data_IF_806788366823
#
_entry.id   IF_806788366823
#
_cell.length_a   1.000
_cell.length_b   1.000
_cell.length_c   1.000
_cell.angle_alpha   90.00
_cell.angle_beta   90.00
_cell.angle_gamma   90.00
#
_symmetry.space_group_name_H-M   'P 1'
#
loop_
_entity.id
_entity.type
_entity.pdbx_description
1 polymer ?
#
# COMPACT_ATOMS: atom_id res chain seq x y z
N UNK A 1 -11.81 -17.97 -31.23
CA UNK A 1 -11.03 -18.85 -32.03
C UNK A 1 -12.43 -20.03 -32.70
N UNK A 2 -12.54 -20.15 -34.18
CA UNK A 2 -13.88 -20.73 -34.98
C UNK A 2 -14.07 -22.10 -34.43
N UNK A 3 -14.39 -22.53 -33.93
CA UNK A 3 -14.65 -24.42 -33.99
C UNK A 3 -14.90 -24.56 -35.57
N UNK A 4 -14.38 -25.83 -35.78
CA UNK A 4 -15.20 -26.30 -36.97
C UNK A 4 -16.77 -27.41 -37.10
N UNK A 5 -17.47 -26.90 -37.92
CA UNK A 5 -18.84 -27.60 -37.95
C UNK A 5 -19.18 -29.64 -37.44
N UNK A 6 -17.91 -30.17 -37.74
CA UNK A 6 -17.57 -31.10 -37.29
C UNK A 6 -17.52 -31.42 -36.14
N UNK A 7 -16.91 -31.12 -35.57
CA UNK A 7 -16.05 -30.78 -33.94
C UNK A 7 -17.27 -30.60 -33.07
N UNK A 8 -18.12 -29.09 -33.59
CA UNK A 8 -19.50 -28.90 -33.10
C UNK A 8 -20.22 -30.01 -32.84
N UNK A 9 -20.71 -30.29 -34.42
CA UNK A 9 -21.76 -31.55 -33.81
C UNK A 9 -21.24 -33.18 -33.18
N UNK A 10 -20.03 -33.24 -33.49
CA UNK A 10 -19.74 -34.08 -32.14
C UNK A 10 -19.99 -33.97 -30.83
N UNK A 11 -19.45 -32.62 -30.10
CA UNK A 11 -19.53 -32.23 -28.86
C UNK A 11 -21.18 -31.98 -28.40
N UNK A 12 -22.12 -31.86 -29.66
CA UNK A 12 -23.30 -31.42 -29.15
C UNK A 12 -23.75 -33.26 -29.02
N UNK A 13 -23.39 -33.91 -29.83
CA UNK A 13 -23.95 -35.44 -29.59
C UNK A 13 -23.10 -36.11 -28.25
N UNK A 14 -22.63 -35.36 -27.80
CA UNK A 14 -21.77 -35.83 -26.06
C UNK A 14 -22.35 -35.14 -24.99
N UNK A 15 -23.36 -34.56 -25.49
CA UNK A 15 -23.83 -33.72 -24.11
C UNK A 15 -23.10 -32.65 -23.75
N UNK A 16 -22.20 -32.19 -24.22
CA UNK A 16 -20.73 -31.55 -24.10
C UNK A 16 -21.10 -30.66 -24.25
N UNK A 17 -20.65 -28.99 -23.52
CA UNK A 17 -21.93 -27.54 -23.64
C UNK A 17 -20.70 -27.07 -24.50
N UNK A 18 -21.32 -25.70 -25.42
CA UNK A 18 -20.78 -25.47 -26.44
C UNK A 18 -19.44 -24.33 -25.82
N UNK A 19 -18.19 -24.44 -26.82
CA UNK A 19 -17.09 -23.26 -26.63
C UNK A 19 -17.77 -22.16 -25.62
N UNK A 20 -18.67 -21.43 -26.95
CA UNK A 20 -19.23 -20.06 -26.33
C UNK A 20 -20.16 -19.86 -24.64
N UNK A 21 -20.57 -21.35 -24.51
CA UNK A 21 -21.25 -21.44 -23.02
C UNK A 21 -19.80 -21.30 -21.80
N UNK A 22 -19.12 -21.93 -22.39
CA UNK A 22 -17.64 -22.14 -21.30
C UNK A 22 -17.11 -20.60 -21.16
N UNK A 23 -16.93 -19.91 -22.55
CA UNK A 23 -16.48 -18.81 -22.57
C UNK A 23 -17.27 -17.75 -21.85
N UNK A 24 -18.22 -17.68 -22.29
CA UNK A 24 -19.74 -16.71 -21.13
C UNK A 24 -18.92 -17.66 -19.64
N UNK A 25 -19.52 -18.28 -19.01
CA UNK A 25 -18.75 -19.07 -17.98
C UNK A 25 -17.46 -18.86 -17.04
N UNK A 26 -16.40 -18.46 -18.06
CA UNK A 26 -15.15 -18.01 -17.71
C UNK A 26 -15.06 -16.39 -17.49
N UNK A 27 -15.85 -15.92 -18.62
CA UNK A 27 -16.47 -14.63 -18.28
C UNK A 27 -16.70 -13.62 -17.01
N UNK A 28 -17.91 -14.48 -16.34
CA UNK A 28 -18.63 -14.57 -15.31
C UNK A 28 -17.67 -15.07 -14.39
N UNK A 29 -16.87 -15.88 -13.92
CA UNK A 29 -16.08 -16.11 -12.87
C UNK A 29 -15.12 -15.09 -12.77
N UNK A 30 -13.86 -14.60 -13.65
CA UNK A 30 -13.31 -13.35 -13.61
C UNK A 30 -13.73 -12.23 -13.44
N UNK A 31 -15.32 -11.81 -13.95
CA UNK A 31 -15.89 -10.79 -13.26
C UNK A 31 -16.45 -10.90 -11.57
N UNK A 32 -16.52 -12.04 -10.99
CA UNK A 32 -16.97 -12.38 -9.80
C UNK A 32 -16.01 -12.50 -8.96
N UNK A 33 -14.72 -12.62 -9.29
CA UNK A 33 -13.11 -12.85 -8.40
C UNK A 33 -12.96 -11.22 -8.63
N UNK A 34 -13.36 -10.22 -9.43
CA UNK A 34 -12.19 -9.11 -9.50
C UNK A 34 -13.16 -8.30 -8.92
N UNK A 35 -14.63 -8.91 -8.73
CA UNK A 35 -15.91 -8.18 -7.83
C UNK A 35 -15.62 -8.40 -6.30
N UNK A 36 -14.80 -9.30 -6.26
CA UNK A 36 -14.35 -9.77 -4.92
C UNK A 36 -12.87 -8.94 -4.01
N UNK A 37 -11.78 -9.04 -5.17
CA UNK A 37 -10.57 -8.43 -5.18
C UNK A 37 -10.61 -6.93 -5.19
N UNK A 38 -12.23 -5.93 -5.82
CA UNK A 38 -12.15 -4.85 -5.39
C UNK A 38 -12.77 -4.43 -3.89
N UNK A 39 -13.72 -5.13 -3.71
CA UNK A 39 -14.52 -5.03 -2.31
C UNK A 39 -13.28 -5.45 -1.34
N UNK A 40 -12.53 -6.42 -1.46
CA UNK A 40 -11.28 -6.24 -0.13
C UNK A 40 -10.59 -5.53 -0.61
N UNK A 41 -10.13 -4.78 -1.27
CA UNK A 41 -9.34 -3.70 -1.58
C UNK A 41 -10.26 -2.19 -0.65
N UNK A 42 -11.44 -2.11 -1.32
CA UNK A 42 -12.38 -0.81 -0.44
C UNK A 42 -12.07 -1.03 0.71
N UNK A 43 -12.26 -2.52 1.77
CA UNK A 43 -12.15 -2.34 2.98
C UNK A 43 -10.81 -2.15 3.91
N UNK A 44 -9.42 -2.45 2.92
CA UNK A 44 -8.27 -2.23 3.05
C UNK A 44 -7.83 -0.96 3.30
N UNK A 45 -8.44 -0.38 2.20
CA UNK A 45 -8.01 1.23 1.68
C UNK A 45 -9.10 2.35 3.21
N UNK A 46 -10.26 1.86 2.99
CA UNK A 46 -11.13 2.30 4.55
C UNK A 46 -10.52 1.81 5.61
N UNK A 47 -9.65 0.79 5.69
CA UNK A 47 -8.86 0.60 6.84
C UNK A 47 -7.61 1.40 7.20
N UNK A 48 -6.85 1.97 6.13
CA UNK A 48 -6.00 2.65 6.22
C UNK A 48 -6.20 3.85 6.31
N UNK A 49 -7.29 4.49 5.83
CA UNK A 49 -7.71 5.80 6.16
C UNK A 49 -8.03 6.47 8.22
N UNK A 50 -8.65 5.16 7.82
CA UNK A 50 -9.27 4.84 10.10
C UNK A 50 -7.54 5.07 10.56
N UNK A 51 -6.53 4.02 10.11
CA UNK A 51 -5.55 3.73 11.03
C UNK A 51 -3.94 5.06 10.82
N UNK A 52 -4.57 5.95 9.86
CA UNK A 52 -3.42 7.09 9.66
C UNK A 52 -3.38 7.96 10.95
N UNK A 53 -3.79 8.31 12.36
CA UNK A 53 -3.71 9.10 12.85
C UNK A 53 -2.72 7.57 13.99
N UNK A 54 -3.49 6.63 14.11
CA UNK A 54 -2.46 5.51 14.92
C UNK A 54 -1.23 5.37 14.47
N UNK A 55 -1.28 5.08 12.90
CA UNK A 55 0.21 4.93 12.15
C UNK A 55 1.29 5.97 12.40
N UNK A 56 0.70 7.61 12.61
CA UNK A 56 1.58 8.59 12.66
C UNK A 56 1.60 8.43 14.17
N UNK A 57 1.12 8.76 15.24
CA UNK A 57 1.42 8.68 16.50
C UNK A 57 2.61 7.33 16.80
N UNK A 58 2.56 6.16 16.40
CA UNK A 58 3.26 5.09 16.72
C UNK A 58 4.47 4.90 15.71
N UNK A 59 5.14 6.15 14.78
CA UNK A 59 6.09 6.41 13.80
C UNK A 59 7.13 6.08 14.19
N UNK A 60 7.51 5.68 15.58
CA UNK A 60 9.08 5.53 16.22
C UNK A 60 9.25 4.13 16.79
N UNK A 61 7.74 2.97 16.41
CA UNK A 61 8.00 1.81 16.32
C UNK A 61 8.28 1.07 14.96
N UNK A 62 7.66 1.95 13.68
CA UNK A 62 7.99 1.59 12.31
C UNK A 62 9.64 1.81 12.53
N UNK A 63 10.35 2.86 12.77
CA UNK A 63 11.75 2.78 12.66
C UNK A 63 12.51 2.05 13.65
N UNK A 64 12.15 1.40 14.53
CA UNK A 64 12.53 0.60 15.80
C UNK A 64 12.24 -1.39 15.05
N UNK A 65 11.34 -1.30 14.44
CA UNK A 65 11.02 -2.75 13.51
C UNK A 65 10.98 -2.85 12.91
N UNK A 66 11.94 -3.85 12.24
CA UNK A 66 11.49 -4.31 10.34
C UNK A 66 10.69 -4.74 10.00
N UNK A 67 9.97 -5.46 10.99
CA UNK A 67 8.80 -6.50 10.44
C UNK A 67 7.24 -4.75 10.21
N UNK A 68 7.44 -3.77 10.97
CA UNK A 68 6.40 -3.20 10.95
C UNK A 68 7.15 -1.66 9.61
N UNK A 69 8.41 -1.45 9.76
CA UNK A 69 8.80 -0.83 8.53
C UNK A 69 8.62 -1.58 7.20
N UNK A 70 8.82 -2.59 6.96
CA UNK A 70 8.68 -3.20 5.76
C UNK A 70 7.41 -3.90 5.27
N UNK A 71 5.87 -3.35 6.05
CA UNK A 71 4.69 -3.65 5.15
C UNK A 71 4.93 -3.00 4.23
N UNK A 72 4.28 -4.07 3.02
CA UNK A 72 4.49 -2.88 2.10
C UNK A 72 3.16 -2.13 1.34
N UNK A 73 3.18 -1.08 0.59
CA UNK A 73 2.49 0.25 0.58
C UNK A 73 0.95 -0.71 -0.25
N UNK A 74 1.81 -1.60 -1.46
CA UNK A 74 0.99 -2.38 -1.68
C UNK A 74 0.25 -3.50 -1.14
N UNK A 75 0.65 -3.73 -0.41
CA UNK A 75 0.01 -4.94 0.44
C UNK A 75 -1.44 -4.22 1.00
N UNK A 76 -1.14 -2.93 1.77
CA UNK A 76 -2.63 -2.37 2.13
C UNK A 76 -3.31 -1.47 1.09
N UNK A 77 -2.95 -2.00 -0.53
CA UNK A 77 -4.36 -1.99 -1.39
C UNK A 77 -4.57 -3.41 -2.13
N UNK A 78 -3.47 -3.96 -2.28
CA UNK A 78 -3.73 -4.82 -3.24
C UNK A 78 -3.70 -6.77 -2.15
N UNK A 79 -2.91 -6.57 -1.08
CA UNK A 79 -2.80 -7.61 -0.62
C UNK A 79 -1.94 -8.60 -0.77
N UNK A 80 -2.04 -10.16 -0.37
CA UNK A 80 -1.09 -10.90 -1.00
C UNK A 80 -0.82 -11.27 -2.36
N UNK A 81 -1.24 -10.42 -3.25
CA UNK A 81 -1.14 -10.32 -4.29
C UNK A 81 -0.07 -11.08 -4.79
N UNK A 82 1.09 -10.28 -4.27
CA UNK A 82 2.86 -10.74 -4.08
C UNK A 82 2.81 -11.20 -2.83
N UNK A 83 2.59 -12.37 -2.93
CA UNK A 83 3.04 -13.45 -1.73
C UNK A 83 4.57 -12.81 -0.77
N UNK A 84 4.22 -12.91 0.43
CA UNK A 84 5.91 -12.66 1.05
C UNK A 84 7.12 -13.13 -0.10
N UNK A 85 7.06 -13.90 -0.65
CA UNK A 85 8.15 -14.02 -1.90
C UNK A 85 8.45 -13.15 -2.51
N UNK A 86 7.17 -12.45 -3.04
CA UNK A 86 7.55 -11.78 -4.12
C UNK A 86 7.29 -10.43 -4.15
N UNK A 87 7.77 -9.71 -3.55
CA UNK A 87 7.42 -8.33 -2.83
C UNK A 87 8.87 -7.93 -3.38
N UNK A 88 10.27 -7.96 -3.40
CA UNK A 88 11.30 -7.70 -3.96
C UNK A 88 11.46 -8.02 -5.27
N UNK A 89 10.57 -8.49 -5.92
CA UNK A 89 10.58 -9.25 -7.55
C UNK A 89 9.58 -8.75 -7.80
N UNK A 90 9.16 -8.11 -7.47
CA UNK A 90 7.85 -7.03 -7.88
C UNK A 90 8.88 -6.14 -9.04
N UNK A 91 8.44 -5.76 -9.94
CA UNK A 91 8.86 -4.96 -10.99
C UNK A 91 8.51 -3.48 -10.71
N UNK A 92 7.34 -3.34 -9.84
CA UNK A 92 7.10 -1.83 -9.35
C UNK A 92 7.54 -1.89 -7.88
N UNK A 93 8.34 -1.02 -7.37
CA UNK A 93 9.18 -0.54 -5.99
C UNK A 93 8.43 -0.29 -5.75
N UNK A 94 7.47 -1.47 -4.38
CA UNK A 94 6.97 -1.37 -3.70
C UNK A 94 7.76 -0.74 -2.49
N UNK A 95 7.20 0.45 -2.25
CA UNK A 95 7.77 1.28 -0.93
C UNK A 95 6.72 0.71 0.46
N UNK A 96 8.00 0.51 1.81
CA UNK A 96 7.17 -0.04 2.63
C UNK A 96 6.28 1.51 3.81
N UNK A 97 5.65 0.86 4.02
CA UNK A 97 4.64 1.79 4.88
C UNK A 97 6.13 2.72 6.29
N UNK A 98 6.92 1.97 6.74
CA UNK A 98 7.53 2.46 7.53
C UNK A 98 8.07 3.68 6.74
N UNK A 99 8.64 4.09 5.55
CA UNK A 99 9.22 4.81 4.99
C UNK A 99 7.50 6.12 5.07
N UNK A 100 6.51 6.14 4.33
CA UNK A 100 5.42 6.65 4.30
C UNK A 100 5.32 7.65 5.79
N UNK A 101 5.44 6.77 6.73
CA UNK A 101 5.26 7.17 8.30
C UNK A 101 6.15 7.97 8.86
N UNK A 102 7.30 7.62 8.13
CA UNK A 102 8.31 8.90 8.22
C UNK A 102 8.34 9.79 7.45
N UNK A 103 8.37 10.00 6.62
CA UNK A 103 7.67 11.52 5.64
C UNK A 103 6.69 12.07 6.04
N UNK A 104 5.44 11.57 6.98
CA UNK A 104 4.81 12.02 7.22
C UNK A 104 5.03 13.17 8.78
N UNK A 105 6.23 12.71 9.52
CA UNK A 105 6.74 13.31 10.71
C UNK A 105 7.85 14.35 9.95
N UNK A 106 8.24 13.89 8.64
CA UNK A 106 9.23 15.32 8.43
C UNK A 106 8.59 16.35 8.36
N UNK A 107 8.80 17.97 8.89
CA UNK A 107 8.14 18.86 8.77
C UNK A 107 7.91 19.61 7.61
N UNK A 108 8.76 19.19 6.17
CA UNK A 108 9.34 19.42 5.16
C UNK A 108 8.10 18.72 4.06
N UNK A 109 7.63 17.42 4.39
CA UNK A 109 6.39 16.93 4.16
C UNK A 109 5.40 17.15 4.74
N UNK A 110 5.03 18.18 5.99
CA UNK A 110 3.53 18.15 6.24
C UNK A 110 2.82 19.33 5.37
N UNK A 111 1.66 18.95 4.73
CA UNK A 111 0.66 19.96 4.39
C UNK A 111 -0.39 20.47 5.12
N UNK A 112 -0.76 22.28 4.96
CA UNK A 112 -1.91 22.38 5.43
C UNK A 112 -3.05 22.16 4.99
N UNK A 113 -4.06 21.57 5.75
CA UNK A 113 -5.24 21.45 4.86
C UNK A 113 -6.07 22.65 5.09
N UNK A 114 -5.99 23.07 3.43
CA UNK A 114 -7.44 24.05 2.61
C UNK A 114 -8.61 24.43 3.77
N UNK A 115 -9.14 23.45 4.48
CA UNK A 115 -10.56 23.70 5.06
C UNK A 115 -10.73 24.07 6.48
N UNK A 116 -9.10 23.34 7.01
CA UNK A 116 -9.51 23.65 8.60
C UNK A 116 -8.01 23.53 9.11
N UNK A 117 -7.27 24.54 8.51
CA UNK A 117 -6.08 24.42 8.38
C UNK A 117 -5.17 24.14 9.60
N UNK A 118 -5.59 22.32 9.40
CA UNK A 118 -5.12 21.63 10.25
C UNK A 118 -3.52 21.32 9.74
N UNK A 119 -3.13 20.25 10.35
CA UNK A 119 -1.88 19.41 9.76
C UNK A 119 -2.43 18.56 8.70
N UNK A 120 -2.11 18.30 7.43
CA UNK A 120 -1.94 17.27 6.60
C UNK A 120 -0.76 15.90 6.07
N UNK A 121 -1.15 14.95 5.49
CA UNK A 121 -0.26 13.84 5.07
C UNK A 121 -0.26 13.59 3.66
N UNK A 122 0.38 13.56 3.17
CA UNK A 122 0.52 12.88 1.90
C UNK A 122 0.24 11.50 1.55
N UNK A 123 -0.90 10.91 1.23
CA UNK A 123 -1.27 9.22 1.16
C UNK A 123 -1.34 8.36 0.00
N UNK A 124 -0.70 7.33 -0.06
CA UNK A 124 -0.71 6.80 -1.80
C UNK A 124 -2.10 6.58 -2.04
N UNK A 125 -2.22 7.25 -3.52
CA UNK A 125 -3.77 7.18 -4.26
C UNK A 125 -3.28 5.40 -5.07
N UNK A 126 -4.37 4.84 -4.66
CA UNK A 126 -4.72 3.47 -5.31
C UNK A 126 -4.90 3.80 -6.94
N UNK A 127 -4.05 3.81 -8.19
CA UNK A 127 -4.37 3.33 -9.04
C UNK A 127 -4.43 1.79 -10.17
N UNK A 128 -5.37 1.51 -10.46
CA UNK A 128 -5.82 0.29 -10.72
C UNK A 128 -4.84 -0.40 -11.65
N UNK A 129 -4.31 0.62 -12.67
CA UNK A 129 -3.74 0.50 -14.24
C UNK A 129 -2.27 0.95 -14.03
N UNK A 130 -1.46 0.81 -14.29
CA UNK A 130 -0.33 0.77 -15.09
C UNK A 130 -0.58 2.16 -16.10
N UNK A 131 -0.60 3.67 -15.80
CA UNK A 131 -0.14 4.60 -16.46
C UNK A 131 0.82 4.52 -17.76
N UNK A 132 -0.39 3.61 -18.96
CA UNK A 132 0.44 3.65 -20.39
C UNK A 132 -0.21 4.82 -21.19
N UNK A 133 -0.72 5.81 -20.26
CA UNK A 133 -1.41 7.07 -20.67
C UNK A 133 -0.24 7.87 -20.77
N UNK A 134 0.11 8.26 -22.04
CA UNK A 134 1.11 9.44 -23.08
C UNK A 134 0.05 10.29 -22.79
N UNK A 135 0.08 11.27 -21.90
CA UNK A 135 -0.53 12.26 -22.18
C UNK A 135 -1.93 13.01 -21.06
N UNK A 136 -1.72 12.96 -19.96
CA UNK A 136 -2.41 13.41 -18.75
C UNK A 136 -1.86 13.47 -17.67
N UNK A 137 -1.65 15.14 -17.52
CA UNK A 137 -1.19 15.85 -16.04
C UNK A 137 -1.27 15.13 -14.74
N UNK A 138 -2.39 14.09 -15.01
CA UNK A 138 -3.06 13.31 -13.28
C UNK A 138 -1.70 12.42 -12.75
N UNK A 139 -0.67 12.75 -13.38
CA UNK A 139 0.65 11.99 -12.50
C UNK A 139 1.11 11.87 -11.30
N UNK A 140 -0.32 12.59 -10.32
CA UNK A 140 0.93 12.25 -8.44
C UNK A 140 0.22 11.27 -7.90
N UNK A 141 0.45 10.30 -7.43
CA UNK A 141 0.24 8.91 -7.25
C UNK A 141 -0.48 9.04 -5.25
N UNK A 142 -0.81 10.33 -5.06
CA UNK A 142 -1.01 10.78 -3.74
C UNK A 142 -2.48 11.17 -3.53
N UNK A 143 -3.56 10.75 -2.38
CA UNK A 143 -4.15 12.33 -1.76
C UNK A 143 -3.41 12.72 -0.80
N UNK A 144 -4.13 13.79 0.06
CA UNK A 144 -4.28 14.20 1.16
C UNK A 144 -4.90 13.98 2.09
N UNK A 145 -4.25 13.59 2.84
CA UNK A 145 -5.29 13.24 4.28
C UNK A 145 -4.91 14.27 5.68
N UNK A 146 -6.14 15.10 5.98
CA UNK A 146 -6.01 15.61 7.27
C UNK A 146 -6.09 15.32 8.44
N UNK A 147 -5.37 15.62 9.42
CA UNK A 147 -5.39 14.72 10.92
C UNK A 147 -6.44 15.12 11.68
N UNK A 148 -6.55 16.63 11.49
CA UNK A 148 -7.65 17.58 12.46
C UNK A 148 -9.38 17.31 11.79
N UNK A 149 -9.31 17.28 10.79
CA UNK A 149 -11.25 16.82 9.90
C UNK A 149 -11.35 15.49 9.45
N UNK A 150 -10.15 14.88 8.99
CA UNK A 150 -10.08 13.63 8.61
C UNK A 150 -10.27 13.44 6.88
N UNK A 151 -10.72 14.70 6.68
CA UNK A 151 -11.11 14.39 4.92
C UNK A 151 -9.76 14.06 4.04
N UNK A 152 -9.93 12.89 3.49
CA UNK A 152 -9.22 13.10 2.31
C UNK A 152 -9.18 14.12 1.24
N UNK A 153 -8.30 15.10 0.38
CA UNK A 153 -8.61 15.80 -0.47
C UNK A 153 -7.88 15.40 -1.44
N UNK A 154 -8.17 15.77 -2.47
CA UNK A 154 -7.46 16.06 -4.24
C UNK A 154 -6.67 16.69 -3.91
N UNK A 155 -5.43 16.17 -4.89
CA UNK A 155 -3.94 17.12 -4.52
C UNK A 155 -4.20 18.25 -5.80
N UNK A 156 -4.72 18.65 -6.69
CA UNK A 156 -5.48 19.70 -7.62
C UNK A 156 -5.34 20.97 -6.81
N UNK A 157 -5.82 20.67 -5.43
CA UNK A 157 -6.06 21.98 -4.22
C UNK A 157 -4.72 22.67 -3.77
N UNK A 158 -3.95 22.31 -4.22
CA UNK A 158 -2.46 22.86 -4.01
C UNK A 158 -1.53 22.36 -4.45
N UNK A 159 -1.70 22.88 -6.28
CA UNK A 159 -0.78 22.76 -6.97
C UNK A 159 0.72 23.04 -6.90
N UNK A 160 0.56 24.80 -6.43
CA UNK A 160 1.80 25.64 -5.77
C UNK A 160 3.03 24.86 -4.84
N UNK A 161 2.15 24.08 -3.89
CA UNK A 161 2.82 23.74 -2.42
C UNK A 161 3.11 22.43 -2.75
N UNK A 162 2.21 21.58 -3.57
CA UNK A 162 2.98 19.94 -3.47
C UNK A 162 4.09 19.83 -4.39
N UNK A 163 3.89 20.89 -5.41
CA UNK A 163 5.00 20.64 -6.51
C UNK A 163 6.95 20.70 -6.09
N UNK A 164 7.19 21.94 -4.45
CA UNK A 164 7.91 21.52 -3.69
C UNK A 164 8.29 20.68 -2.60
N UNK A 165 6.92 20.08 -2.29
CA UNK A 165 7.18 19.35 -1.07
C UNK A 165 6.86 17.30 -1.89
N UNK A 166 6.82 17.47 -2.99
CA UNK A 166 6.36 16.13 -3.34
C UNK A 166 8.10 16.03 -4.05
N UNK A 167 8.91 16.67 -4.08
CA UNK A 167 10.10 16.26 -4.64
C UNK A 167 11.08 15.80 -3.17
N UNK A 168 10.42 16.41 -2.26
CA UNK A 168 11.45 16.00 -0.90
C UNK A 168 10.46 14.59 -0.28
N UNK A 169 9.31 14.51 -0.58
CA UNK A 169 8.73 13.12 -0.34
C UNK A 169 9.62 12.01 -1.24
N UNK A 170 9.29 12.12 -2.27
CA UNK A 170 10.03 11.62 -3.14
C UNK A 170 11.50 10.78 -2.55
N UNK A 171 11.97 12.18 -2.63
CA UNK A 171 13.67 12.00 -1.80
C UNK A 171 13.68 10.75 -0.80
N UNK A 172 12.33 11.51 0.03
CA UNK A 172 12.62 10.36 1.36
C UNK A 172 12.68 9.14 1.43
N UNK A 173 11.34 8.89 0.79
CA UNK A 173 10.48 7.46 0.46
C UNK A 173 11.69 6.72 -0.47
N UNK A 174 12.21 7.76 -1.02
CA UNK A 174 13.13 6.73 -1.85
C UNK A 174 14.52 6.28 -0.93
N UNK A 175 15.29 7.35 0.05
CA UNK A 175 16.21 6.90 1.03
C UNK A 175 15.62 5.86 1.87
N UNK A 176 14.21 5.73 2.55
CA UNK A 176 13.81 4.94 2.85
C UNK A 176 13.89 3.34 2.22
N UNK A 177 13.31 3.56 1.01
CA UNK A 177 13.33 1.74 0.46
C UNK A 177 14.83 1.37 0.38
N UNK A 178 15.42 1.68 0.57
CA UNK A 178 17.34 1.66 0.31
C UNK A 178 17.51 0.88 1.77
N UNK A 179 16.74 1.26 2.82
CA UNK A 179 16.34 0.52 4.50
C UNK A 179 15.98 -0.67 4.69
N UNK A 180 14.90 -0.90 3.97
CA UNK A 180 14.16 -1.98 3.45
C UNK A 180 14.84 -3.13 3.79
N UNK A 181 14.92 -3.83 4.48
CA UNK A 181 15.32 -5.21 5.35
C UNK A 181 14.64 -6.75 4.82
N UNK A 182 15.00 -7.05 3.36
CA UNK A 182 14.64 -8.20 2.09
C UNK A 182 14.22 -9.41 3.40
N UNK A 183 15.45 -9.51 4.01
CA UNK A 183 15.50 -10.73 4.74
C UNK A 183 14.44 -10.97 6.14
N UNK A 184 14.07 -9.49 6.77
CA UNK A 184 12.54 -9.53 7.30
C UNK A 184 11.57 -9.58 6.68
N UNK A 185 10.82 -10.88 6.90
CA UNK A 185 9.25 -10.83 6.38
C UNK A 185 8.25 -9.90 7.32
N UNK A 186 7.70 -9.33 6.32
CA UNK A 186 6.75 -8.11 6.90
C UNK A 186 5.56 -8.78 7.43
N UNK A 187 4.96 -8.10 8.91
CA UNK A 187 3.57 -7.94 9.28
C UNK A 187 2.34 -7.83 8.47
N UNK A 188 1.18 -8.87 8.08
CA UNK A 188 -0.21 -8.27 7.71
C UNK A 188 -0.46 -7.24 8.11
N UNK A 189 -0.91 -5.81 7.30
CA UNK A 189 -1.38 -4.32 7.49
C UNK A 189 -2.73 -4.33 8.79
N UNK A 190 -3.28 -5.55 8.02
CA UNK A 190 -4.45 -5.49 9.60
C UNK A 190 -3.98 -6.02 10.99
N UNK A 191 -3.02 -7.14 10.97
CA UNK A 191 -2.59 -7.23 12.16
C UNK A 191 -1.76 -6.68 13.05
N UNK A 192 -1.05 -5.55 11.95
CA UNK A 192 0.00 -4.59 12.58
C UNK A 192 -0.92 -3.52 13.08
N UNK A 193 -2.22 -2.87 12.88
CA UNK A 193 -3.06 -1.99 13.40
C UNK A 193 -3.78 -2.64 14.31
N UNK A 194 -3.73 -3.99 14.21
CA UNK A 194 -4.23 -4.49 15.61
C UNK A 194 -3.07 -4.15 16.88
N UNK A 195 -2.04 -4.64 16.44
CA UNK A 195 -1.11 -4.74 17.34
C UNK A 195 -0.91 -3.51 18.00
N UNK A 196 -0.79 -2.44 17.07
CA UNK A 196 -0.76 -1.04 17.22
C UNK A 196 -1.87 -0.20 18.44
N UNK A 197 -2.75 -0.82 18.14
CA UNK A 197 -4.14 -0.52 18.71
C UNK A 197 -3.72 -1.21 20.55
N UNK A 198 -3.54 -2.35 20.70
CA UNK A 198 -2.90 -2.84 21.95
C UNK A 198 -1.96 -2.11 22.42
N UNK A 199 -0.86 -1.68 21.26
CA UNK A 199 -0.19 -1.02 22.38
C UNK A 199 -0.18 0.42 22.96
N UNK A 200 -1.17 0.76 22.16
CA UNK A 200 -1.89 2.25 22.51
C UNK A 200 -2.32 2.33 23.81
N UNK A 201 -3.35 1.25 24.07
CA UNK A 201 -4.14 0.78 25.32
C UNK A 201 -3.76 0.10 26.40
N UNK A 202 -2.53 -0.82 26.06
CA UNK A 202 -1.48 -1.36 27.48
C UNK A 202 -0.24 -1.08 27.56
N UNK A 203 0.58 -0.09 26.73
CA UNK A 203 1.69 0.40 26.99
C UNK A 203 2.95 -0.83 26.62
N UNK A 204 2.16 -2.07 26.58
CA UNK A 204 3.16 -3.15 26.45
C UNK A 204 3.53 -3.29 24.94
N UNK A 205 4.41 -3.49 24.31
CA UNK A 205 5.10 -3.45 23.15
C UNK A 205 5.09 -5.11 23.09
N UNK A 206 4.19 -4.90 21.76
CA UNK A 206 4.33 -6.84 21.37
C UNK A 206 5.52 -7.38 20.63
N UNK A 207 5.76 -8.76 21.62
CA UNK A 207 6.83 -9.55 20.49
C UNK A 207 6.74 -10.00 19.35
N UNK A 208 5.78 -9.58 19.13
CA UNK A 208 5.11 -10.24 17.30
C UNK A 208 6.27 -9.15 16.52
N UNK A 209 6.50 -7.53 17.06
CA UNK A 209 7.05 -7.38 16.17
C UNK A 209 8.43 -7.37 16.48
N UNK A 210 9.19 -7.99 17.16
CA UNK A 210 10.22 -8.71 17.13
C UNK A 210 10.13 -9.78 15.95
N UNK A 211 11.42 -9.51 15.46
CA UNK A 211 12.36 -10.91 14.72
C UNK A 211 13.05 -11.40 15.20
N UNK A 212 13.03 -12.68 15.88
CA UNK A 212 13.81 -13.60 16.35
C UNK A 212 15.09 -13.82 15.38
N UNK A 213 15.68 -12.88 14.83
CA UNK A 213 17.04 -13.89 14.12
C UNK A 213 18.14 -13.80 14.96
N UNK A 214 18.16 -15.41 15.23
CA UNK A 214 19.41 -15.70 16.46
C UNK A 214 20.76 -15.18 15.51
N UNK A 215 21.41 -14.45 15.74
CA UNK A 215 23.16 -14.49 15.78
C UNK A 215 23.57 -13.92 14.46
N UNK A 216 23.48 -12.85 14.70
CA UNK A 216 24.55 -11.35 14.11
C UNK A 216 24.33 -10.16 14.26
N UNK A 217 23.88 -9.34 15.76
CA UNK A 217 23.72 -7.80 15.77
C UNK A 217 24.91 -7.07 15.41
N UNK A 218 24.93 -7.25 13.87
CA UNK A 218 25.64 -5.77 13.16
C UNK A 218 24.30 -4.74 13.64
N UNK A 219 24.54 -3.99 14.14
CA UNK A 219 23.89 -2.77 14.68
C UNK A 219 23.41 -1.94 13.63
N UNK A 220 21.99 -2.31 13.84
CA UNK A 220 21.56 -1.32 12.62
C UNK A 220 22.18 0.02 13.02
N UNK A 221 22.60 0.76 11.95
CA UNK A 221 22.75 2.12 12.26
C UNK A 221 21.47 2.96 12.91
N UNK A 222 22.34 3.18 13.96
CA UNK A 222 21.17 4.36 14.67
C UNK A 222 20.50 5.44 14.13
N UNK A 223 19.06 5.27 14.26
CA UNK A 223 18.21 6.56 13.88
C UNK A 223 18.58 7.59 13.97
N UNK A 224 19.46 8.55 13.74
CA UNK A 224 19.95 9.72 13.61
C UNK A 224 19.13 10.03 11.99
N UNK A 225 17.77 10.69 12.58
CA UNK A 225 17.30 11.53 11.14
C UNK A 225 18.29 11.92 10.14
N UNK A 226 17.86 12.16 8.95
CA UNK A 226 19.04 13.32 8.65
C UNK A 226 18.55 14.39 8.97
N UNK A 227 19.90 15.31 10.22
CA UNK A 227 19.75 17.00 10.48
C UNK A 227 19.42 17.50 8.71
N UNK A 228 18.11 18.27 9.26
CA UNK A 228 17.93 18.88 7.63
C UNK A 228 17.98 20.70 8.54
#
# INVERSE_FOLDING_TARGET
>A
MQESFRSFNKRINAGLPLISDEEKVFESEEKEIQAILDRRRERREKLLWKSIPLLARNWKLFCKYPKLYNIPIDFVFFGDFFGPEMWWENPYPSRPLGGLVAAWKTETCQLTCPHCQGKAFLVPRHLPEPLLSFGSDDSTPYYIYCEKCGKIINWYDFDTEISEKNSKFERIMSQWNKRAEPAVPPLQFEHAVHLLSLYEASGEEPDEFEHAVHGNRHKAPNPEMPEY
#
